data_IF_457679908464
#
_entry.id   IF_457679908464
#
_cell.length_a   1.000
_cell.length_b   1.000
_cell.length_c   1.000
_cell.angle_alpha   90.00
_cell.angle_beta   90.00
_cell.angle_gamma   90.00
#
_symmetry.space_group_name_H-M   'P 1'
#
loop_
_entity.id
_entity.type
_entity.pdbx_description
1 polymer ?
#
# COMPACT_ATOMS: atom_id res chain seq x y z
N UNK A 1 15.91 -6.93 40.11
CA UNK A 1 16.04 -7.40 38.23
C UNK A 1 14.52 -7.71 37.60
N UNK A 2 13.69 -7.68 37.21
CA UNK A 2 12.56 -7.91 37.10
C UNK A 2 12.67 -8.78 35.82
N UNK A 3 11.01 -9.37 35.90
CA UNK A 3 11.09 -10.38 34.98
C UNK A 3 11.00 -10.40 33.72
N UNK A 4 10.93 -8.57 32.91
CA UNK A 4 10.54 -8.39 31.54
C UNK A 4 12.03 -8.51 31.06
N UNK A 5 13.11 -8.17 31.86
CA UNK A 5 14.51 -7.89 31.11
C UNK A 5 15.10 -9.75 30.75
N UNK A 6 14.22 -10.66 31.01
CA UNK A 6 14.05 -12.40 30.79
C UNK A 6 13.47 -12.49 29.77
N UNK A 7 12.99 -11.65 29.03
CA UNK A 7 11.46 -12.21 28.10
C UNK A 7 12.75 -11.40 26.74
N UNK A 8 13.36 -9.95 26.78
CA UNK A 8 13.64 -9.34 25.48
C UNK A 8 15.12 -10.08 25.18
N UNK A 9 15.76 -11.11 25.97
CA UNK A 9 17.06 -11.78 25.42
C UNK A 9 17.26 -12.41 24.34
N UNK A 10 16.59 -12.37 22.70
CA UNK A 10 17.25 -12.87 22.15
C UNK A 10 17.76 -11.90 21.08
N UNK A 11 19.17 -12.18 20.69
CA UNK A 11 19.87 -11.13 19.61
C UNK A 11 19.02 -11.27 18.78
N UNK A 12 17.93 -9.90 17.84
CA UNK A 12 17.64 -10.29 16.71
C UNK A 12 19.30 -10.45 15.82
N UNK A 13 18.77 -11.34 15.41
CA UNK A 13 19.77 -11.76 14.67
C UNK A 13 19.59 -11.10 13.36
N UNK A 14 21.49 -10.62 13.05
CA UNK A 14 21.71 -9.64 12.20
C UNK A 14 21.71 -10.61 10.73
N UNK A 15 21.07 -10.32 9.74
CA UNK A 15 21.41 -11.06 8.78
C UNK A 15 22.49 -10.69 7.49
N UNK A 16 23.04 -10.99 7.21
CA UNK A 16 23.94 -10.51 5.68
C UNK A 16 22.96 -10.30 4.22
N UNK A 17 23.15 -9.30 3.52
CA UNK A 17 22.20 -9.20 2.49
C UNK A 17 22.33 -10.53 1.90
N UNK A 18 23.51 -11.04 1.45
CA UNK A 18 23.31 -12.59 0.98
C UNK A 18 22.46 -13.71 1.93
N UNK A 19 22.44 -13.36 2.79
CA UNK A 19 21.05 -14.64 3.30
C UNK A 19 19.99 -14.01 3.52
N UNK A 20 19.78 -12.24 3.29
CA UNK A 20 18.11 -11.99 3.50
C UNK A 20 17.73 -12.40 1.83
N UNK A 21 18.78 -12.03 0.43
CA UNK A 21 18.04 -12.47 -1.09
C UNK A 21 18.05 -13.80 -0.75
N UNK A 22 19.32 -14.79 -0.04
CA UNK A 22 18.35 -16.43 -0.67
C UNK A 22 17.20 -16.38 -0.18
N UNK A 23 17.18 -16.33 1.27
CA UNK A 23 16.05 -16.55 2.41
C UNK A 23 15.21 -16.11 1.38
N UNK A 24 15.01 -14.73 1.14
CA UNK A 24 13.49 -13.84 0.32
C UNK A 24 13.83 -14.99 -1.40
N UNK A 25 14.50 -15.01 -2.02
CA UNK A 25 14.95 -16.14 -2.99
C UNK A 25 13.93 -17.35 -2.69
N UNK A 26 14.28 -17.99 -1.96
CA UNK A 26 13.54 -19.49 -1.73
C UNK A 26 12.03 -19.26 -0.86
N UNK A 27 11.69 -18.04 -0.31
CA UNK A 27 10.70 -17.75 0.10
C UNK A 27 9.10 -17.39 -0.89
N UNK A 28 10.27 -16.96 -1.73
CA UNK A 28 9.21 -16.55 -2.87
C UNK A 28 9.02 -17.31 -4.36
N UNK A 29 10.01 -18.28 -4.63
CA UNK A 29 9.78 -19.49 -5.04
C UNK A 29 8.84 -20.71 -4.80
N UNK A 30 8.69 -20.53 -3.12
CA UNK A 30 7.72 -21.27 -2.32
C UNK A 30 6.42 -20.54 -2.89
N UNK A 31 6.24 -19.68 -2.82
CA UNK A 31 4.76 -19.01 -3.02
C UNK A 31 4.57 -19.10 -4.44
N UNK A 32 5.36 -18.73 -4.89
CA UNK A 32 5.08 -18.98 -6.66
C UNK A 32 4.40 -20.34 -6.90
N UNK A 33 5.45 -21.61 -6.47
CA UNK A 33 4.73 -22.92 -6.69
C UNK A 33 3.43 -23.09 -6.12
N UNK A 34 3.36 -22.42 -4.58
CA UNK A 34 2.15 -23.25 -4.00
C UNK A 34 0.64 -21.99 -4.36
N UNK A 35 1.20 -21.18 -4.69
CA UNK A 35 -0.04 -19.70 -5.47
C UNK A 35 -1.25 -20.79 -6.33
N UNK A 36 -0.66 -21.14 -7.31
CA UNK A 36 -1.04 -22.18 -8.10
C UNK A 36 -1.79 -23.26 -7.67
N UNK A 37 -0.97 -24.09 -6.84
CA UNK A 37 -1.44 -25.37 -6.25
C UNK A 37 -2.10 -25.53 -5.09
N UNK A 38 -2.37 -24.37 -4.56
CA UNK A 38 -2.93 -24.17 -3.27
C UNK A 38 -2.84 -22.63 -2.64
N UNK A 39 -3.85 -21.73 -3.24
CA UNK A 39 -4.18 -20.44 -3.54
C UNK A 39 -4.34 -19.98 -1.68
N UNK A 40 -4.89 -21.07 -1.28
CA UNK A 40 -5.31 -20.42 0.28
C UNK A 40 -4.26 -20.57 0.90
N UNK A 41 -3.27 -21.58 1.19
CA UNK A 41 -1.97 -21.50 1.41
C UNK A 41 -1.12 -20.78 1.48
N UNK A 42 -0.82 -20.49 0.07
CA UNK A 42 0.15 -19.49 -0.13
C UNK A 42 -0.50 -17.81 0.61
N UNK A 43 -1.88 -17.38 0.30
CA UNK A 43 -1.84 -16.63 1.02
C UNK A 43 -1.74 -16.57 2.74
N UNK A 44 -2.00 -17.16 3.15
CA UNK A 44 -1.72 -17.48 4.13
C UNK A 44 -0.28 -17.40 4.97
N UNK A 45 0.44 -17.87 4.10
CA UNK A 45 2.21 -17.56 4.03
C UNK A 45 2.40 -16.40 3.58
N UNK A 46 1.69 -15.77 2.68
CA UNK A 46 2.13 -14.11 2.20
C UNK A 46 1.96 -12.92 3.29
N UNK A 47 0.81 -13.46 4.47
CA UNK A 47 0.14 -12.72 5.25
C UNK A 47 0.72 -12.79 6.87
N UNK A 48 1.31 -14.17 6.77
CA UNK A 48 2.57 -14.80 7.58
C UNK A 48 4.48 -14.15 7.71
N UNK A 49 4.60 -13.30 6.34
CA UNK A 49 5.60 -13.67 5.72
C UNK A 49 6.50 -13.00 7.08
N UNK A 50 7.84 -13.72 6.77
CA UNK A 50 9.02 -13.47 8.12
C UNK A 50 9.22 -11.53 7.51
N UNK A 51 9.05 -10.63 8.67
CA UNK A 51 9.58 -9.25 8.89
C UNK A 51 10.42 -8.28 8.55
N UNK A 52 11.47 -9.67 8.55
CA UNK A 52 12.88 -8.81 8.24
C UNK A 52 13.12 -9.22 6.12
N UNK A 53 12.25 -9.47 5.92
CA UNK A 53 12.02 -9.75 4.49
C UNK A 53 11.44 -8.19 3.62
N UNK A 54 10.60 -7.72 4.82
CA UNK A 54 9.62 -6.80 4.27
C UNK A 54 11.10 -5.60 3.22
N UNK A 55 11.83 -5.10 4.13
CA UNK A 55 12.20 -4.09 3.29
C UNK A 55 12.95 -4.39 1.18
N UNK A 56 13.08 -5.84 1.16
CA UNK A 56 13.39 -6.49 0.10
C UNK A 56 12.12 -6.73 -0.97
N UNK A 57 10.56 -6.68 -0.25
CA UNK A 57 9.61 -6.53 -0.94
C UNK A 57 8.77 -5.02 -1.26
N UNK A 58 8.92 -3.77 -0.38
CA UNK A 58 8.23 -2.69 -0.46
C UNK A 58 8.96 -2.18 -2.25
N UNK A 59 8.10 -0.77 -1.85
CA UNK A 59 8.16 -0.27 -3.20
C UNK A 59 9.68 0.10 -3.73
N UNK A 60 10.57 0.39 -2.97
CA UNK A 60 11.98 0.65 -3.66
C UNK A 60 13.32 -0.93 -3.50
N UNK A 61 12.51 -1.14 -3.02
CA UNK A 61 12.94 -2.93 -2.69
C UNK A 61 13.18 -3.60 -4.17
N UNK A 62 14.37 -4.57 -4.22
CA UNK A 62 14.71 -4.90 -5.32
C UNK A 62 13.60 -6.59 -5.59
N UNK A 63 13.04 -6.57 -4.56
CA UNK A 63 11.88 -7.79 -5.55
C UNK A 63 10.50 -7.65 -5.34
N UNK A 64 10.35 -6.39 -5.15
CA UNK A 64 8.54 -5.78 -5.14
C UNK A 64 8.40 -6.39 -6.38
N UNK A 65 8.36 -6.53 -7.37
CA UNK A 65 7.31 -6.52 -8.46
C UNK A 65 7.28 -8.13 -8.89
N UNK A 66 8.63 -8.68 -8.34
CA UNK A 66 8.18 -10.83 -7.97
C UNK A 66 7.11 -10.42 -7.21
N UNK A 67 7.27 -10.11 -6.24
CA UNK A 67 6.25 -10.01 -4.81
C UNK A 67 4.83 -9.56 -5.43
N UNK A 68 4.69 -8.80 -5.86
CA UNK A 68 3.46 -7.83 -6.19
C UNK A 68 3.11 -9.08 -7.25
N UNK A 69 3.60 -9.66 -8.63
CA UNK A 69 2.97 -10.45 -9.09
C UNK A 69 2.03 -11.42 -8.31
N UNK A 70 3.36 -12.39 -7.45
CA UNK A 70 2.44 -13.00 -6.79
C UNK A 70 1.29 -12.92 -6.13
N UNK A 71 1.53 -11.73 -5.33
CA UNK A 71 0.05 -11.28 -4.86
C UNK A 71 -0.86 -11.33 -5.28
N UNK A 72 -0.68 -10.40 -7.12
CA UNK A 72 -1.98 -10.14 -7.87
C UNK A 72 -3.10 -11.11 -8.40
N UNK A 73 -1.55 -12.33 -8.56
CA UNK A 73 -1.89 -13.75 -8.59
C UNK A 73 -3.48 -14.36 -7.67
N UNK A 74 -2.71 -13.80 -6.49
CA UNK A 74 -3.34 -14.89 -5.30
C UNK A 74 -4.86 -14.03 -5.50
N UNK A 75 -4.91 -12.88 -5.43
CA UNK A 75 -6.04 -12.15 -5.92
C UNK A 75 -7.11 -12.60 -7.05
N UNK A 76 -5.83 -12.33 -8.13
CA UNK A 76 -7.35 -12.63 -9.21
C UNK A 76 -7.82 -14.48 -8.61
N UNK A 77 -7.12 -15.23 -8.44
CA UNK A 77 -7.18 -16.76 -8.11
C UNK A 77 -8.71 -16.83 -6.74
N UNK A 78 -8.51 -15.62 -5.98
CA UNK A 78 -9.55 -15.64 -4.70
C UNK A 78 -10.76 -15.13 -4.93
N UNK A 79 -10.69 -13.86 -6.21
CA UNK A 79 -12.07 -13.75 -6.99
C UNK A 79 -12.67 -14.20 -7.81
N UNK A 80 -13.77 -14.32 -7.48
CA UNK A 80 -14.75 -15.81 -8.22
C UNK A 80 -15.37 -14.65 -8.96
N UNK A 81 -14.92 -13.95 -9.42
CA UNK A 81 -15.87 -12.84 -10.45
C UNK A 81 -14.81 -13.48 -11.98
N UNK A 82 -15.47 -14.19 -12.80
CA UNK A 82 -14.93 -14.06 -14.49
C UNK A 82 -14.70 -13.23 -15.34
N UNK A 83 -15.25 -12.10 -14.55
CA UNK A 83 -15.13 -10.37 -15.79
C UNK A 83 -13.99 -9.81 -15.29
N UNK A 84 -12.82 -10.35 -14.48
CA UNK A 84 -12.13 -9.67 -13.85
C UNK A 84 -10.98 -10.36 -14.76
N UNK A 85 -9.81 -9.06 -15.32
CA UNK A 85 -8.82 -9.68 -15.83
C UNK A 85 -7.54 -9.27 -15.15
N UNK A 86 -6.39 -10.63 -15.16
CA UNK A 86 -5.50 -11.00 -14.17
C UNK A 86 -4.85 -9.75 -14.52
N UNK A 87 -4.26 -9.13 -13.47
CA UNK A 87 -3.41 -7.85 -13.42
C UNK A 87 -2.04 -8.26 -12.85
N UNK A 88 -0.80 -8.04 -13.82
CA UNK A 88 0.38 -7.78 -13.07
C UNK A 88 1.29 -6.61 -12.99
N UNK A 89 2.21 -6.67 -12.55
CA UNK A 89 3.09 -5.46 -11.80
C UNK A 89 3.29 -4.19 -12.83
N UNK A 90 2.89 -4.48 -13.90
CA UNK A 90 2.84 -3.47 -15.31
C UNK A 90 1.74 -2.80 -15.42
N UNK A 91 0.87 -3.34 -14.78
CA UNK A 91 -0.56 -3.10 -14.64
C UNK A 91 -1.07 -2.20 -13.46
N UNK A 92 0.15 -2.25 -12.84
CA UNK A 92 -0.84 -1.11 -11.28
C UNK A 92 -0.04 0.31 -11.52
N UNK A 93 -1.00 1.23 -11.61
CA UNK A 93 -0.67 2.50 -11.30
C UNK A 93 1.06 3.05 -10.46
N UNK A 94 1.49 3.72 -11.63
CA UNK A 94 3.15 4.09 -10.93
C UNK A 94 2.75 5.28 -9.73
N UNK A 95 3.86 4.52 -8.71
CA UNK A 95 3.64 5.35 -7.40
C UNK A 95 4.98 6.36 -7.28
N UNK A 96 4.79 7.32 -6.10
CA UNK A 96 5.79 8.18 -5.78
C UNK A 96 5.61 8.17 -4.11
N UNK A 97 6.31 7.34 -3.53
CA UNK A 97 6.21 6.93 -2.15
C UNK A 97 7.15 8.74 -1.57
N UNK A 98 5.93 9.44 -0.31
CA UNK A 98 6.56 10.60 -0.38
C UNK A 98 6.16 10.49 1.40
N UNK A 99 7.10 10.75 2.69
CA UNK A 99 7.54 9.93 4.03
C UNK A 99 7.91 11.36 4.66
N UNK A 100 7.61 10.73 5.98
CA UNK A 100 7.66 12.31 6.86
C UNK A 100 8.99 12.41 7.11
N UNK A 101 9.67 12.00 6.55
CA UNK A 101 11.42 12.57 6.63
C UNK A 101 11.47 13.59 5.04
N UNK A 102 10.61 13.67 4.33
CA UNK A 102 11.01 14.04 2.74
C UNK A 102 9.81 15.57 3.38
N UNK A 103 8.72 15.86 3.89
CA UNK A 103 7.55 16.57 3.41
C UNK A 103 7.30 16.57 4.86
N UNK A 104 6.97 17.76 5.51
CA UNK A 104 6.36 17.81 7.05
C UNK A 104 4.97 18.20 7.18
N UNK A 105 5.13 19.02 6.02
CA UNK A 105 3.44 19.61 5.72
C UNK A 105 2.68 18.97 4.30
N UNK A 106 1.67 19.46 4.08
CA UNK A 106 0.69 19.13 3.40
C UNK A 106 1.32 19.90 1.99
N UNK A 107 1.46 21.05 1.92
CA UNK A 107 2.16 22.15 1.18
C UNK A 107 3.27 21.55 0.43
N UNK A 108 3.82 20.98 1.19
CA UNK A 108 5.57 20.12 0.49
C UNK A 108 5.14 18.84 0.00
N UNK A 109 3.80 18.19 0.23
CA UNK A 109 3.43 16.92 -0.35
C UNK A 109 2.95 17.36 -1.80
N UNK A 110 2.06 18.66 -1.83
CA UNK A 110 1.64 19.14 -3.16
C UNK A 110 2.40 19.51 -3.92
N UNK A 111 3.34 20.00 -3.49
CA UNK A 111 4.67 20.53 -4.10
C UNK A 111 5.64 19.10 -4.89
N UNK A 112 6.05 18.41 -4.04
CA UNK A 112 6.54 16.94 -4.91
C UNK A 112 5.52 16.46 -5.53
N UNK A 113 4.48 16.20 -5.44
CA UNK A 113 3.09 15.58 -5.94
C UNK A 113 3.12 16.12 -7.51
N UNK A 114 2.84 17.38 -7.48
CA UNK A 114 3.36 18.52 -8.72
C UNK A 114 4.66 18.35 -10.04
N UNK A 115 5.34 17.50 -9.13
CA UNK A 115 7.17 17.59 -9.81
C UNK A 115 6.90 15.75 -9.78
N UNK A 116 6.41 14.76 -9.57
CA UNK A 116 6.50 13.57 -9.70
C UNK A 116 5.57 13.06 -10.96
N UNK A 117 6.38 12.53 -11.51
CA UNK A 117 5.59 11.63 -12.86
C UNK A 117 4.40 10.55 -12.58
N UNK A 118 4.43 10.32 -11.25
CA UNK A 118 3.33 9.15 -10.78
C UNK A 118 2.53 9.14 -10.84
N UNK A 119 1.46 8.00 -11.17
CA UNK A 119 0.04 8.07 -11.39
C UNK A 119 -0.60 8.53 -9.47
N UNK A 120 -0.36 8.03 -8.91
CA UNK A 120 -0.30 7.36 -7.43
C UNK A 120 0.87 7.99 -6.47
N UNK A 121 0.34 9.06 -5.45
CA UNK A 121 0.72 9.45 -4.05
C UNK A 121 0.65 8.51 -3.09
N UNK A 122 1.69 8.01 -2.44
CA UNK A 122 1.40 7.32 -1.22
C UNK A 122 2.29 8.25 -0.47
N UNK A 123 1.13 8.76 0.23
CA UNK A 123 1.87 9.47 1.80
C UNK A 123 1.73 8.51 2.73
N UNK A 124 3.15 8.04 3.14
CA UNK A 124 3.45 7.52 4.72
C UNK A 124 3.97 8.06 5.64
N UNK A 125 3.69 8.13 6.76
CA UNK A 125 3.52 8.93 7.62
C UNK A 125 3.56 8.08 8.95
N UNK A 126 3.74 7.17 9.78
CA UNK A 126 3.47 6.07 10.76
C UNK A 126 5.05 6.05 11.07
N UNK A 127 5.59 6.25 11.45
CA UNK A 127 7.22 5.34 11.70
C UNK A 127 7.12 4.18 12.27
N UNK A 128 6.04 4.16 13.30
CA UNK A 128 5.98 2.74 14.22
C UNK A 128 4.70 1.77 13.19
N UNK A 129 4.28 2.25 12.04
CA UNK A 129 3.61 1.00 11.49
C UNK A 129 4.80 0.64 10.92
N UNK A 130 4.75 -1.10 10.61
CA UNK A 130 5.57 -1.72 10.02
C UNK A 130 4.80 -1.60 8.45
N UNK A 131 6.08 -1.16 7.10
CA UNK A 131 5.32 -1.25 5.71
C UNK A 131 4.70 -2.66 5.72
N UNK A 132 3.74 -2.29 4.75
CA UNK A 132 2.69 -3.50 4.84
C UNK A 132 2.68 -3.44 3.68
N UNK A 133 3.72 -4.47 2.99
CA UNK A 133 3.74 -4.24 1.19
C UNK A 133 2.52 -4.85 0.79
N UNK A 134 1.87 -5.58 1.06
CA UNK A 134 0.74 -6.86 0.77
C UNK A 134 -0.32 -6.00 0.98
N UNK A 135 -0.25 -4.95 1.87
CA UNK A 135 -1.83 -4.01 2.08
C UNK A 135 -1.79 -2.92 0.75
N UNK A 136 -0.19 -2.72 0.50
CA UNK A 136 0.23 -1.64 -0.31
C UNK A 136 -0.22 -1.81 -1.81
N UNK A 137 0.14 -3.05 -2.27
CA UNK A 137 -0.19 -3.56 -3.33
C UNK A 137 -1.57 -3.98 -4.12
N UNK A 138 -2.72 -4.13 -2.69
CA UNK A 138 -4.00 -4.54 -2.86
C UNK A 138 -4.52 -3.02 -2.75
N UNK A 139 -4.28 -2.12 -2.32
CA UNK A 139 -4.35 -0.87 -2.69
C UNK A 139 -4.37 -0.15 -4.24
N UNK A 140 -2.94 -0.28 -4.66
CA UNK A 140 -2.95 -0.86 -5.96
C UNK A 140 -3.84 -1.62 -7.14
N UNK A 141 -3.95 -2.23 -6.83
CA UNK A 141 -5.13 -3.28 -7.41
C UNK A 141 -6.16 -2.81 -7.09
N UNK A 142 -6.85 -2.64 -6.32
CA UNK A 142 -8.25 -2.03 -6.13
C UNK A 142 -8.14 -0.60 -7.34
N UNK A 143 -7.11 0.43 -6.88
CA UNK A 143 -6.91 1.70 -7.87
C UNK A 143 -6.98 1.22 -9.95
N UNK A 144 -6.03 0.29 -9.91
CA UNK A 144 -6.35 -0.46 -11.42
C UNK A 144 -7.03 -1.43 -11.43
N UNK A 145 -8.10 -1.67 -11.25
CA UNK A 145 -9.37 -2.25 -11.58
C UNK A 145 -10.48 -1.19 -11.35
N UNK A 146 -10.44 -0.04 -10.88
CA UNK A 146 -11.17 0.90 -10.55
C UNK A 146 -10.92 2.63 -10.91
N UNK A 147 -10.67 2.38 -12.48
CA UNK A 147 -10.45 4.02 -12.79
C UNK A 147 -10.74 5.02 -12.36
N UNK A 148 -12.08 5.42 -11.91
CA UNK A 148 -12.83 6.49 -11.53
C UNK A 148 -12.75 6.54 -9.91
N UNK A 149 -11.95 5.55 -9.23
CA UNK A 149 -11.54 5.95 -8.12
C UNK A 149 -10.25 6.76 -7.96
N UNK A 150 -10.73 7.97 -6.67
CA UNK A 150 -9.84 9.05 -6.53
C UNK A 150 -8.75 8.83 -5.88
N UNK A 151 -8.87 7.50 -4.57
CA UNK A 151 -7.85 7.29 -3.47
C UNK A 151 -8.44 6.55 -2.52
N UNK A 152 -7.41 5.83 -2.05
CA UNK A 152 -7.69 5.10 -1.31
C UNK A 152 -7.10 5.06 0.58
N UNK A 153 -7.83 5.05 1.62
CA UNK A 153 -7.11 5.14 2.77
C UNK A 153 -6.98 3.74 2.88
N UNK A 154 -5.42 3.63 3.42
CA UNK A 154 -5.31 2.03 3.78
C UNK A 154 -5.37 2.50 5.73
N UNK A 155 -6.56 1.18 6.60
CA UNK A 155 -6.50 1.17 8.12
C UNK A 155 -5.22 1.66 8.43
N UNK A 156 -4.35 2.14 8.37
CA UNK A 156 -3.18 3.08 9.31
C UNK A 156 -3.69 4.59 9.28
N UNK A 157 -4.28 5.57 10.43
CA UNK A 157 -5.02 6.73 10.52
C UNK A 157 -4.28 7.54 9.26
N UNK A 158 -2.89 7.56 9.14
CA UNK A 158 -2.34 8.49 8.13
C UNK A 158 -1.47 7.67 7.20
N UNK A 159 -1.92 6.93 6.50
CA UNK A 159 -1.41 5.94 5.64
C UNK A 159 -2.48 6.69 4.10
N UNK A 160 -2.06 7.07 2.76
CA UNK A 160 -3.24 7.00 2.12
C UNK A 160 -2.35 6.74 0.59
N UNK A 161 -3.25 5.90 -0.22
CA UNK A 161 -3.28 6.48 -1.77
C UNK A 161 -4.18 7.16 -2.46
N UNK A 162 -3.70 8.35 -2.73
CA UNK A 162 -4.23 9.15 -3.63
C UNK A 162 -3.57 9.16 -5.21
N UNK A 163 -4.56 9.14 -6.05
CA UNK A 163 -4.86 9.82 -7.30
C UNK A 163 -3.56 11.30 -7.07
N UNK A 164 -2.68 11.57 -8.33
CA UNK A 164 -2.14 12.85 -8.17
C UNK A 164 -2.96 13.42 -8.38
N UNK A 165 -3.88 13.49 -9.77
CA UNK A 165 -4.59 14.94 -10.13
C UNK A 165 -5.54 14.94 -8.96
N UNK A 166 -6.26 14.04 -8.24
CA UNK A 166 -7.36 14.48 -6.92
C UNK A 166 -6.70 15.03 -6.03
N UNK A 167 -5.01 14.64 -5.56
CA UNK A 167 -4.36 15.65 -4.75
C UNK A 167 -4.42 16.65 -5.15
N UNK A 168 -3.52 17.55 -6.23
CA UNK A 168 -3.12 18.54 -6.82
C UNK A 168 -4.91 19.82 -6.81
N UNK A 169 -5.94 19.20 -7.19
CA UNK A 169 -6.99 19.49 -7.45
C UNK A 169 -7.45 19.70 -5.97
N UNK A 170 -7.25 19.48 -4.94
CA UNK A 170 -7.79 19.80 -3.30
C UNK A 170 -6.45 20.86 -2.92
N UNK A 171 -5.55 21.23 -3.73
CA UNK A 171 -4.29 22.02 -3.07
C UNK A 171 -5.03 23.40 -2.91
N UNK A 172 -6.31 23.94 -3.39
CA UNK A 172 -6.74 25.38 -3.48
C UNK A 172 -7.31 25.25 -1.83
N UNK A 173 -7.72 24.33 -1.75
CA UNK A 173 -9.08 23.96 -0.64
C UNK A 173 -8.38 24.08 0.75
N UNK A 174 -7.28 22.79 0.67
CA UNK A 174 -6.55 22.07 1.95
C UNK A 174 -5.55 23.17 2.66
N UNK A 175 -5.40 22.33 3.58
CA UNK A 175 -4.13 23.85 4.69
C UNK A 175 -3.20 23.45 4.23
N UNK A 176 -2.28 23.80 3.91
CA UNK A 176 -1.31 23.95 3.14
C UNK A 176 -0.08 23.58 4.57
N UNK A 177 0.08 24.83 5.18
CA UNK A 177 0.39 24.79 6.67
C UNK A 177 -0.04 23.63 7.17
N UNK A 178 -0.67 22.38 6.99
CA UNK A 178 -1.25 21.24 7.64
C UNK A 178 -0.16 20.59 7.81
N UNK A 179 0.09 19.91 9.38
CA UNK A 179 1.29 18.66 9.23
C UNK A 179 0.69 17.74 8.20
N UNK A 180 1.97 17.19 7.25
CA UNK A 180 1.52 15.89 6.80
C UNK A 180 0.65 14.75 7.20
N UNK A 181 1.47 14.60 8.41
CA UNK A 181 0.27 13.33 9.19
C UNK A 181 -1.20 13.67 8.81
N UNK A 182 -1.75 14.86 8.92
CA UNK A 182 -3.66 14.90 8.67
C UNK A 182 -3.57 15.08 7.50
N UNK A 183 -2.87 14.64 6.49
CA UNK A 183 -3.18 14.59 4.85
C UNK A 183 -4.61 13.54 4.75
N UNK A 184 -4.37 12.54 5.40
CA UNK A 184 -5.71 12.00 5.30
C UNK A 184 -6.71 12.08 5.81
N UNK A 185 -6.64 13.27 6.92
CA UNK A 185 -8.05 13.65 7.36
C UNK A 185 -8.64 14.68 6.38
N UNK A 186 -7.62 15.68 6.23
CA UNK A 186 -7.60 17.16 5.30
C UNK A 186 -8.36 16.62 3.77
N UNK A 187 -7.48 15.52 3.20
CA UNK A 187 -7.82 14.71 1.73
C UNK A 187 -9.60 14.35 2.12
N UNK A 188 -9.74 13.69 3.16
CA UNK A 188 -10.75 13.40 3.71
C UNK A 188 -12.14 13.96 3.65
N UNK A 189 -12.03 14.96 4.48
CA UNK A 189 -12.86 16.12 4.41
C UNK A 189 -13.04 16.84 3.32
N UNK A 190 -11.95 17.23 2.25
CA UNK A 190 -12.19 17.73 0.98
C UNK A 190 -13.08 16.83 -0.25
N UNK A 191 -12.71 15.73 0.19
CA UNK A 191 -13.65 14.74 -0.76
C UNK A 191 -15.29 14.27 -0.39
N UNK A 192 -15.60 14.61 0.62
CA UNK A 192 -17.02 14.28 1.29
C UNK A 192 -17.54 15.59 0.85
N UNK A 193 -16.57 16.83 0.64
CA UNK A 193 -17.42 18.28 0.43
C UNK A 193 -17.32 18.08 -1.22
N UNK A 194 -17.36 17.32 -1.72
CA UNK A 194 -17.70 17.72 -3.29
C UNK A 194 -18.71 16.87 -4.07
N UNK A 195 -19.83 17.49 -4.41
CA UNK A 195 -20.95 17.17 -4.38
C UNK A 195 -21.18 15.97 -5.68
N UNK A 196 -20.32 15.51 -6.38
CA UNK A 196 -20.01 14.14 -7.54
C UNK A 196 -19.36 13.26 -6.61
N UNK A 197 -18.71 13.37 -5.73
CA UNK A 197 -17.41 12.40 -4.60
C UNK A 197 -18.72 11.40 -3.63
N UNK A 198 -18.95 10.18 -4.05
CA UNK A 198 -19.17 9.07 -3.21
C UNK A 198 -17.95 8.58 -2.47
N UNK A 199 -18.16 7.71 -0.94
CA UNK A 199 -17.30 7.29 -0.06
C UNK A 199 -17.65 5.84 -0.31
N UNK A 200 -17.10 4.70 -0.23
CA UNK A 200 -17.45 3.42 0.44
C UNK A 200 -15.96 3.40 1.22
N UNK A 201 -16.69 3.05 2.55
CA UNK A 201 -16.57 3.04 3.68
C UNK A 201 -15.15 1.67 3.92
N UNK A 202 -15.84 0.78 3.26
CA UNK A 202 -15.39 -0.72 3.24
C UNK A 202 -15.14 -1.30 1.85
N UNK A 203 -13.95 -1.22 1.25
CA UNK A 203 -13.29 -2.10 0.14
C UNK A 203 -12.79 -2.47 1.00
N UNK A 204 -13.33 -4.03 0.77
CA UNK A 204 -12.77 -5.29 0.86
C UNK A 204 -11.65 -5.91 0.29
N UNK A 205 -10.68 -5.76 0.68
CA UNK A 205 -9.56 -6.37 -0.55
C UNK A 205 -9.59 -8.04 -0.66
N UNK A 206 -8.88 -8.26 -1.83
CA UNK A 206 -8.71 -9.75 -1.78
C UNK A 206 -8.07 -10.81 -0.44
N UNK A 207 -6.85 -10.17 0.32
CA UNK A 207 -6.81 -10.26 1.16
C UNK A 207 -7.33 -10.06 2.64
N UNK A 208 -8.43 -9.56 2.59
CA UNK A 208 -9.27 -8.90 3.48
C UNK A 208 -8.90 -7.94 4.24
N UNK A 209 -7.93 -6.55 3.52
CA UNK A 209 -7.36 -5.29 4.48
C UNK A 209 -9.16 -4.71 4.23
N UNK A 210 -9.18 -3.66 5.17
CA UNK A 210 -10.09 -2.85 4.70
C UNK A 210 -9.95 -1.78 3.94
N UNK A 211 -10.22 -0.92 3.07
CA UNK A 211 -9.91 0.27 2.83
C UNK A 211 -11.25 1.11 2.29
N UNK A 212 -11.04 2.37 2.43
CA UNK A 212 -11.70 3.45 2.19
C UNK A 212 -11.95 4.23 1.36
N UNK A 213 -12.39 4.06 0.17
CA UNK A 213 -12.02 4.62 -1.30
C UNK A 213 -13.25 5.68 -1.55
N UNK A 214 -12.48 6.76 -2.06
CA UNK A 214 -13.30 7.64 -2.78
C UNK A 214 -13.70 7.64 -4.20
N UNK A 215 -14.90 8.12 -5.07
CA UNK A 215 -15.31 7.50 -6.25
C UNK A 215 -15.83 8.73 -6.87
N UNK A 216 -16.09 8.82 -8.13
CA UNK A 216 -17.39 9.62 -8.66
C UNK A 216 -18.21 9.11 -8.97
N UNK A 217 -19.75 9.75 -9.13
CA UNK A 217 -20.92 9.24 -9.97
C UNK A 217 -20.86 9.15 -10.81
N UNK A 218 -21.03 7.96 -11.67
CA UNK A 218 -21.51 7.71 -12.96
C UNK A 218 -22.24 9.19 -13.34
N UNK A 219 -22.20 9.38 -13.99
CA UNK A 219 -23.34 10.39 -14.97
C UNK A 219 -24.41 10.23 -15.62
#
# INVERSE_FOLDING_TARGET
MSLWSRLKGGAKREYSESELATEADFFLRQLEQEIVADTKSAIKRMIKRPKHLEPLFDFNGPLYDRFAGIVLTGAFCKRRDTAIVQKSPDDLPSVQVITDHEAATLGQVLQRAAKSEAEVIFIRFIKEWPPDVLAAVEALYELAIDPDALFCIHSGPDNVFVRKNFLLSAAPAVKGAAPAQKAAEELFLYGEAQPDIEYDDYVLSAFGYVFCKFFRKES
#
